data_IF_071924363343
#
_entry.id   IF_071924363343
#
_cell.length_a   1.000
_cell.length_b   1.000
_cell.length_c   1.000
_cell.angle_alpha   90.00
_cell.angle_beta   90.00
_cell.angle_gamma   90.00
#
_symmetry.space_group_name_H-M   'P 1'
#
loop_
_entity.id
_entity.type
_entity.pdbx_description
1 polymer ?
#
# COMPACT_ATOMS: atom_id res chain seq x y z
N UNK A 1 33.90 57.50 19.78
CA UNK A 1 34.24 56.47 18.74
C UNK A 1 34.55 55.05 18.86
N UNK A 2 35.38 55.14 20.03
CA UNK A 2 35.63 53.69 20.37
C UNK A 2 34.79 52.88 21.07
N UNK A 3 33.66 53.76 21.65
CA UNK A 3 32.04 53.01 22.40
C UNK A 3 31.46 52.90 20.93
N UNK A 4 31.06 53.03 20.20
CA UNK A 4 30.43 53.33 18.92
C UNK A 4 30.68 51.96 17.81
N UNK A 5 31.99 51.99 17.76
CA UNK A 5 32.70 50.80 17.23
C UNK A 5 32.39 49.22 18.48
N UNK A 6 32.47 49.57 19.77
CA UNK A 6 32.70 48.58 20.57
C UNK A 6 30.99 47.67 20.20
N UNK A 7 30.20 48.77 20.46
CA UNK A 7 28.65 48.88 20.46
C UNK A 7 28.24 48.26 18.92
N UNK A 8 28.60 48.49 17.87
CA UNK A 8 28.56 47.60 16.40
C UNK A 8 29.24 46.65 16.69
N UNK A 9 29.88 45.99 17.48
CA UNK A 9 30.82 44.97 16.62
C UNK A 9 29.73 44.03 18.14
N UNK A 10 29.34 44.56 19.14
CA UNK A 10 28.93 43.42 19.85
C UNK A 10 27.25 42.83 19.34
N UNK A 11 26.77 44.29 18.30
CA UNK A 11 25.86 44.34 17.51
C UNK A 11 25.76 43.15 16.98
N UNK A 12 26.98 43.20 15.84
CA UNK A 12 27.23 42.42 14.96
C UNK A 12 27.76 41.11 15.51
N UNK A 13 28.08 40.90 16.53
CA UNK A 13 28.62 39.12 17.71
C UNK A 13 26.97 38.88 18.01
N UNK A 14 26.08 39.76 18.33
CA UNK A 14 25.05 39.48 19.06
C UNK A 14 23.79 38.64 17.64
N UNK A 15 23.85 39.42 16.19
CA UNK A 15 23.23 38.93 15.16
C UNK A 15 23.54 37.92 14.46
N UNK A 16 25.22 37.42 14.94
CA UNK A 16 25.96 36.63 14.08
C UNK A 16 25.64 35.14 15.03
N UNK A 17 25.64 35.31 16.01
CA UNK A 17 25.00 34.11 17.46
C UNK A 17 23.56 33.90 16.96
N UNK A 18 22.89 34.97 16.74
CA UNK A 18 21.49 34.49 16.28
C UNK A 18 21.25 33.37 15.32
N UNK A 19 21.86 34.42 14.29
CA UNK A 19 21.83 33.58 12.98
C UNK A 19 22.29 32.73 12.98
N UNK A 20 23.02 32.04 13.48
CA UNK A 20 23.33 30.83 13.53
C UNK A 20 22.41 29.82 14.47
N UNK A 21 22.00 30.67 15.77
CA UNK A 21 21.19 29.44 16.23
C UNK A 21 19.39 29.05 15.25
N UNK A 22 19.27 30.52 14.53
CA UNK A 22 18.09 30.38 13.86
C UNK A 22 18.48 29.14 12.53
N UNK A 23 19.53 29.07 11.94
CA UNK A 23 20.33 28.03 11.23
C UNK A 23 19.98 26.64 11.66
N UNK A 24 20.19 26.46 12.94
CA UNK A 24 20.60 25.14 13.11
C UNK A 24 19.18 24.90 14.03
N UNK A 25 18.46 25.97 14.69
CA UNK A 25 16.89 25.33 14.89
C UNK A 25 16.15 24.90 13.57
N UNK A 26 16.20 25.52 12.76
CA UNK A 26 15.93 25.04 11.05
C UNK A 26 16.15 24.17 10.42
N UNK A 27 17.42 23.58 10.88
CA UNK A 27 17.79 22.31 10.25
C UNK A 27 17.41 20.89 10.74
N UNK A 28 17.78 21.65 12.57
CA UNK A 28 16.10 20.52 13.47
C UNK A 28 14.96 20.20 12.78
N UNK A 29 14.14 21.12 12.86
CA UNK A 29 13.12 21.36 11.91
C UNK A 29 12.67 20.78 11.11
N UNK A 30 13.51 20.75 10.39
CA UNK A 30 13.55 20.50 8.50
C UNK A 30 13.85 18.33 8.49
N UNK A 31 14.75 18.45 9.43
CA UNK A 31 15.04 16.80 10.04
C UNK A 31 13.93 16.33 10.50
N UNK A 32 13.26 16.46 11.50
CA UNK A 32 12.19 16.86 12.36
C UNK A 32 10.78 16.52 11.20
N UNK A 33 10.58 16.97 10.11
CA UNK A 33 9.46 17.23 9.80
C UNK A 33 9.63 16.30 8.03
N UNK A 34 11.10 16.06 7.92
CA UNK A 34 11.40 15.07 7.11
C UNK A 34 11.11 13.45 7.59
N UNK A 35 11.55 13.42 9.28
CA UNK A 35 10.83 12.05 9.64
C UNK A 35 9.86 11.83 9.72
N UNK A 36 8.84 13.09 10.14
CA UNK A 36 7.63 12.54 10.08
C UNK A 36 6.51 12.40 8.63
N UNK A 37 7.17 13.26 7.73
CA UNK A 37 6.78 12.68 5.94
C UNK A 37 7.37 11.35 5.64
N UNK A 38 8.36 11.07 6.14
CA UNK A 38 8.83 9.42 5.77
C UNK A 38 8.25 8.24 6.52
N UNK A 39 7.73 8.76 8.28
CA UNK A 39 7.01 7.81 8.77
C UNK A 39 5.21 7.91 8.36
N UNK A 40 5.00 8.75 7.88
CA UNK A 40 3.62 8.70 7.65
C UNK A 40 3.17 7.90 6.21
N UNK A 41 4.43 8.30 5.25
CA UNK A 41 5.00 7.66 4.07
C UNK A 41 4.16 6.09 4.17
N UNK A 42 5.79 5.72 5.22
CA UNK A 42 6.04 4.24 5.23
C UNK A 42 4.58 3.65 6.17
N UNK A 43 3.52 4.23 6.40
CA UNK A 43 2.58 3.90 6.86
C UNK A 43 1.23 3.80 5.85
N UNK A 44 1.40 4.35 5.32
CA UNK A 44 0.41 4.37 4.17
C UNK A 44 0.88 3.43 3.23
N UNK A 45 2.04 3.60 2.85
CA UNK A 45 2.45 1.41 1.91
C UNK A 45 2.41 0.99 2.44
N UNK A 46 2.65 0.51 3.84
CA UNK A 46 2.27 -0.94 4.73
C UNK A 46 0.62 -1.26 4.69
N UNK A 47 -0.21 0.30 4.57
CA UNK A 47 -1.67 0.10 4.72
C UNK A 47 -2.10 -0.74 3.08
N UNK A 48 -1.42 0.11 2.26
CA UNK A 48 -1.66 -0.42 0.70
C UNK A 48 -1.53 -1.66 0.42
N UNK A 49 -0.07 -2.11 1.26
CA UNK A 49 0.21 -3.25 0.73
C UNK A 49 -0.56 -4.73 1.83
N UNK A 50 -1.34 -3.82 2.42
CA UNK A 50 -2.36 -4.70 3.43
C UNK A 50 -3.48 -5.05 2.41
N UNK A 51 -3.97 -3.77 2.14
CA UNK A 51 -5.09 -4.13 0.91
C UNK A 51 -4.78 -4.63 -0.19
N UNK A 52 -3.65 -4.27 -0.82
CA UNK A 52 -3.22 -5.04 -2.05
C UNK A 52 -3.25 -6.84 -2.30
N UNK A 53 -2.92 -7.21 -0.54
CA UNK A 53 -3.04 -8.51 0.11
C UNK A 53 -4.41 -9.02 -0.41
N UNK A 54 -5.19 -8.21 0.46
CA UNK A 54 -6.72 -8.47 0.82
C UNK A 54 -7.68 -8.71 -0.72
N UNK A 55 -7.17 -7.85 -1.41
CA UNK A 55 -8.05 -7.67 -3.45
C UNK A 55 -7.30 -9.04 -3.67
N UNK A 56 -6.06 -9.19 -3.36
CA UNK A 56 -5.36 -10.60 -4.28
C UNK A 56 -5.90 -12.08 -4.01
N UNK A 57 -6.25 -11.69 -2.37
CA UNK A 57 -7.05 -12.79 -1.76
C UNK A 57 -8.84 -13.54 -2.40
N UNK A 58 -8.94 -11.96 -2.62
CA UNK A 58 -10.85 -11.97 -2.69
C UNK A 58 -11.01 -12.46 -4.59
N UNK A 59 -9.93 -11.49 -5.45
CA UNK A 59 -9.62 -11.99 -6.68
C UNK A 59 -9.26 -13.83 -6.74
N UNK A 60 -8.20 -14.03 -6.21
CA UNK A 60 -7.99 -15.54 -6.39
C UNK A 60 -9.19 -16.26 -5.84
N UNK A 61 -9.72 -16.12 -4.41
CA UNK A 61 -10.76 -17.12 -4.16
C UNK A 61 -12.24 -16.93 -5.30
N UNK A 62 -12.34 -15.90 -5.75
CA UNK A 62 -13.22 -15.73 -6.98
C UNK A 62 -12.52 -16.44 -8.21
N UNK A 63 -11.37 -16.18 -8.81
CA UNK A 63 -10.86 -17.57 -9.54
C UNK A 63 -11.03 -18.71 -9.37
N UNK A 64 -11.01 -18.80 -8.25
CA UNK A 64 -10.67 -20.68 -8.04
C UNK A 64 -12.56 -20.95 -7.74
N UNK A 65 -12.99 -20.20 -7.04
CA UNK A 65 -14.70 -20.47 -7.19
C UNK A 65 -15.33 -20.49 -8.68
N UNK A 66 -14.79 -19.41 -9.80
CA UNK A 66 -14.94 -19.92 -10.77
C UNK A 66 -14.63 -21.09 -11.55
N UNK A 67 -13.43 -21.33 -11.31
CA UNK A 67 -13.09 -22.79 -11.90
C UNK A 67 -13.94 -23.85 -11.35
N UNK A 68 -13.88 -23.95 -9.95
CA UNK A 68 -14.87 -25.02 -9.68
C UNK A 68 -15.98 -25.41 -10.20
N UNK A 69 -16.70 -24.25 -10.15
CA UNK A 69 -18.09 -23.74 -11.01
C UNK A 69 -18.50 -24.20 -12.33
N UNK A 70 -17.52 -24.76 -13.09
CA UNK A 70 -17.09 -24.74 -14.85
C UNK A 70 -16.80 -26.04 -14.38
N UNK A 71 -15.85 -26.69 -13.96
CA UNK A 71 -15.44 -28.19 -13.56
C UNK A 71 -17.09 -28.86 -13.16
N UNK A 72 -17.55 -28.02 -11.98
CA UNK A 72 -19.20 -28.59 -11.67
C UNK A 72 -20.30 -28.98 -12.79
N UNK A 73 -20.26 -27.99 -13.56
CA UNK A 73 -21.05 -27.77 -14.55
C UNK A 73 -20.84 -28.50 -15.47
N UNK A 74 -19.25 -28.45 -15.98
CA UNK A 74 -18.78 -29.52 -17.18
C UNK A 74 -19.06 -31.40 -16.67
N UNK A 75 -18.83 -31.19 -15.06
CA UNK A 75 -18.98 -32.62 -14.64
C UNK A 75 -20.85 -33.29 -14.96
N UNK A 76 -21.58 -32.36 -14.31
CA UNK A 76 -23.23 -32.51 -14.22
C UNK A 76 -23.52 -32.76 -15.97
N UNK A 77 -23.02 -31.89 -16.56
CA UNK A 77 -22.81 -32.01 -18.34
C UNK A 77 -23.26 -33.06 -18.27
N UNK A 78 -22.17 -34.30 -18.40
CA UNK A 78 -21.47 -35.57 -18.68
C UNK A 78 -22.22 -36.33 -18.06
N UNK A 79 -22.40 -36.55 -17.01
CA UNK A 79 -23.57 -37.24 -15.78
C UNK A 79 -24.84 -37.20 -16.98
N UNK A 80 -25.05 -36.09 -17.14
CA UNK A 80 -27.00 -36.04 -17.57
C UNK A 80 -26.39 -36.83 -19.22
N UNK A 81 -25.22 -36.28 -19.83
CA UNK A 81 -25.25 -36.80 -21.15
C UNK A 81 -25.37 -38.65 -21.03
N UNK A 82 -24.48 -39.04 -20.05
CA UNK A 82 -24.43 -40.51 -19.65
C UNK A 82 -25.41 -40.84 -19.20
N UNK A 83 -26.54 -40.84 -18.58
CA UNK A 83 -27.88 -40.93 -18.03
C UNK A 83 -29.08 -40.88 -19.43
N UNK A 84 -28.91 -40.32 -20.76
CA UNK A 84 -29.15 -40.57 -21.63
C UNK A 84 -28.91 -41.47 -22.43
N UNK A 85 -27.74 -41.67 -22.85
CA UNK A 85 -27.32 -42.59 -23.62
C UNK A 85 -27.56 -43.99 -22.85
N UNK A 86 -27.42 -44.53 -21.82
CA UNK A 86 -27.78 -45.45 -20.37
C UNK A 86 -29.46 -45.20 -21.11
N UNK A 87 -30.32 -44.58 -21.37
CA UNK A 87 -31.95 -44.84 -21.47
C UNK A 87 -32.08 -45.09 -22.76
N UNK A 88 -30.94 -45.02 -23.46
CA UNK A 88 -31.03 -45.03 -25.34
C UNK A 88 -30.79 -46.34 -25.27
N UNK A 89 -29.79 -47.04 -24.50
CA UNK A 89 -29.50 -48.53 -24.57
C UNK A 89 -30.33 -49.43 -24.10
N UNK A 90 -31.37 -48.69 -23.12
CA UNK A 90 -32.34 -49.81 -22.27
C UNK A 90 -33.28 -49.83 -23.26
N UNK A 91 -33.86 -48.70 -24.17
CA UNK A 91 -34.93 -48.59 -24.71
C UNK A 91 -35.02 -49.30 -26.27
N UNK A 92 -32.97 -49.58 -26.77
CA UNK A 92 -32.86 -50.35 -27.77
C UNK A 92 -33.02 -52.16 -27.15
N UNK A 93 -32.59 -52.49 -26.01
CA UNK A 93 -32.56 -53.44 -25.75
C UNK A 93 -34.11 -54.33 -25.25
N UNK A 94 -35.15 -53.10 -25.36
CA UNK A 94 -36.33 -53.64 -25.34
C UNK A 94 -37.08 -54.80 -26.25
#
# INVERSE_FOLDING_TARGET
LAEAKKEAKKIMDNAKNQSEKIVEESKNKATEEKNRIVGSAQTEIDKEVVNAKKTLEKDFAASVMSAVKKIVAKEVSISNYQDTVDKSLDDFRK
#
